data_IF_763480399549
#
_entry.id   IF_763480399549
#
_cell.length_a   1.000
_cell.length_b   1.000
_cell.length_c   1.000
_cell.angle_alpha   90.00
_cell.angle_beta   90.00
_cell.angle_gamma   90.00
#
_symmetry.space_group_name_H-M   'P 1'
#
loop_
_entity.id
_entity.type
_entity.pdbx_description
1 polymer ?
#
# COMPACT_ATOMS: atom_id res chain seq x y z
N UNK A 1 -15.67 -16.18 -23.26
CA UNK A 1 -16.35 -15.68 -24.54
C UNK A 1 -17.58 -15.61 -23.90
N UNK A 2 -18.23 -14.82 -23.81
CA UNK A 2 -19.93 -15.58 -23.23
C UNK A 2 -20.86 -15.07 -24.50
N UNK A 3 -21.09 -16.05 -25.09
CA UNK A 3 -21.45 -16.42 -26.80
C UNK A 3 -22.95 -15.62 -25.76
N UNK A 4 -23.60 -14.47 -26.24
CA UNK A 4 -25.06 -14.01 -26.24
C UNK A 4 -25.83 -14.92 -27.39
N UNK A 5 -26.86 -15.56 -26.68
CA UNK A 5 -27.60 -16.24 -27.48
C UNK A 5 -28.32 -15.73 -28.30
N UNK A 6 -28.38 -15.63 -30.09
CA UNK A 6 -28.44 -14.47 -31.04
C UNK A 6 -30.31 -14.49 -31.12
N UNK A 7 -31.12 -16.06 -30.20
CA UNK A 7 -32.48 -15.61 -30.21
C UNK A 7 -33.11 -15.13 -29.19
N UNK A 8 -32.34 -14.51 -28.44
CA UNK A 8 -33.15 -13.83 -27.28
C UNK A 8 -32.73 -11.75 -28.00
N UNK A 9 -31.81 -11.79 -28.94
CA UNK A 9 -31.58 -10.59 -29.17
C UNK A 9 -32.40 -9.69 -29.37
N UNK A 10 -33.30 -10.58 -30.36
CA UNK A 10 -34.51 -9.88 -31.62
C UNK A 10 -35.76 -9.39 -30.50
N UNK A 11 -36.28 -10.57 -29.26
CA UNK A 11 -37.22 -10.39 -28.24
C UNK A 11 -36.52 -9.39 -27.18
N UNK A 12 -35.13 -8.74 -26.94
CA UNK A 12 -35.11 -7.48 -26.13
C UNK A 12 -34.85 -6.81 -26.90
N UNK A 13 -34.47 -6.19 -28.49
CA UNK A 13 -34.98 -5.20 -29.02
C UNK A 13 -36.08 -4.75 -29.13
N UNK A 14 -37.11 -5.80 -29.23
CA UNK A 14 -38.89 -5.40 -29.02
C UNK A 14 -39.40 -5.16 -28.13
N UNK A 15 -38.93 -5.71 -26.95
CA UNK A 15 -39.57 -5.59 -25.76
C UNK A 15 -38.85 -4.10 -25.21
N UNK A 16 -38.10 -3.81 -25.55
CA UNK A 16 -36.98 -2.81 -25.16
C UNK A 16 -37.84 -1.36 -26.05
N UNK A 17 -38.17 -1.61 -27.25
CA UNK A 17 -38.99 -0.85 -28.36
C UNK A 17 -40.67 -0.78 -27.40
N UNK A 18 -41.57 -2.08 -27.55
CA UNK A 18 -42.46 -1.45 -26.42
C UNK A 18 -42.41 -0.36 -25.12
N UNK A 19 -41.24 -0.67 -25.00
CA UNK A 19 -41.20 0.20 -23.43
C UNK A 19 -40.49 1.62 -23.97
N UNK A 20 -40.63 2.04 -24.96
CA UNK A 20 -40.12 3.09 -25.71
C UNK A 20 -38.22 3.89 -24.77
N UNK A 21 -37.56 2.04 -24.26
CA UNK A 21 -35.98 2.91 -23.86
C UNK A 21 -35.46 3.21 -25.38
N UNK A 22 -34.83 4.37 -25.07
CA UNK A 22 -33.75 5.08 -25.54
C UNK A 22 -32.47 4.32 -26.13
N UNK A 23 -31.81 5.02 -27.23
CA UNK A 23 -30.89 3.72 -27.33
C UNK A 23 -29.48 4.33 -26.44
N UNK A 24 -29.95 5.79 -25.72
CA UNK A 24 -29.21 6.23 -25.22
C UNK A 24 -29.14 5.36 -23.61
N UNK A 25 -30.21 4.94 -23.09
CA UNK A 25 -30.37 4.25 -21.85
C UNK A 25 -30.00 3.07 -21.99
N UNK A 26 -30.22 2.16 -23.70
CA UNK A 26 -29.85 0.85 -23.42
C UNK A 26 -28.34 1.00 -23.71
N UNK A 27 -27.80 1.78 -24.16
CA UNK A 27 -26.15 1.75 -24.17
C UNK A 27 -26.03 2.17 -22.60
N UNK A 28 -26.72 2.67 -21.81
CA UNK A 28 -26.21 2.72 -20.64
C UNK A 28 -26.08 1.75 -19.83
N UNK A 29 -27.11 0.61 -19.60
CA UNK A 29 -27.18 -0.51 -19.01
C UNK A 29 -26.62 -1.71 -19.69
N UNK A 30 -25.78 -1.47 -20.80
CA UNK A 30 -25.20 -2.23 -21.53
C UNK A 30 -23.33 -1.67 -20.81
N UNK A 31 -23.17 -0.84 -20.85
CA UNK A 31 -21.93 -0.36 -20.39
C UNK A 31 -21.93 -0.66 -18.39
N UNK A 32 -23.34 -0.26 -17.98
CA UNK A 32 -23.13 -0.88 -16.69
C UNK A 32 -23.13 -2.29 -16.28
N UNK A 33 -23.61 -3.18 -17.36
CA UNK A 33 -23.50 -4.66 -17.28
C UNK A 33 -22.22 -4.62 -17.23
N UNK A 34 -21.82 -4.97 -18.07
CA UNK A 34 -20.04 -4.93 -18.97
C UNK A 34 -19.09 -4.55 -17.82
N UNK A 35 -19.72 -3.39 -16.91
CA UNK A 35 -18.19 -2.89 -15.84
C UNK A 35 -18.36 -3.89 -14.99
N UNK A 36 -19.05 -4.85 -14.66
CA UNK A 36 -18.79 -5.80 -13.67
C UNK A 36 -19.31 -7.42 -14.50
N UNK A 37 -18.39 -7.93 -15.44
CA UNK A 37 -18.51 -9.17 -15.86
C UNK A 37 -18.73 -10.35 -14.71
N UNK A 38 -20.10 -11.00 -14.83
CA UNK A 38 -19.98 -12.35 -13.94
C UNK A 38 -20.69 -11.83 -12.57
N UNK A 39 -20.79 -10.48 -12.79
CA UNK A 39 -21.83 -9.87 -11.14
C UNK A 39 -23.18 -10.91 -11.41
N UNK A 40 -23.63 -10.70 -12.36
CA UNK A 40 -25.33 -11.09 -12.80
C UNK A 40 -25.43 -12.46 -13.05
N UNK A 41 -26.67 -12.72 -13.01
CA UNK A 41 -27.03 -14.65 -13.22
C UNK A 41 -27.27 -14.14 -14.80
N UNK A 42 -26.98 -15.11 -15.40
CA UNK A 42 -28.05 -15.35 -17.18
C UNK A 42 -29.01 -14.33 -17.24
N UNK A 43 -29.24 -13.81 -18.36
CA UNK A 43 -30.58 -13.47 -18.90
C UNK A 43 -30.97 -12.02 -17.54
N UNK A 44 -30.48 -11.45 -16.98
CA UNK A 44 -30.27 -10.52 -16.41
C UNK A 44 -30.50 -9.13 -17.30
N UNK A 45 -29.59 -9.00 -17.66
CA UNK A 45 -29.92 -8.00 -18.69
C UNK A 45 -30.59 -8.05 -19.69
N UNK A 46 -30.80 -9.20 -20.62
CA UNK A 46 -32.02 -9.23 -21.02
C UNK A 46 -33.55 -8.48 -20.20
N UNK A 47 -33.92 -9.47 -18.88
CA UNK A 47 -34.76 -8.71 -18.06
C UNK A 47 -34.62 -7.34 -17.62
N UNK A 48 -33.55 -6.57 -18.01
CA UNK A 48 -33.51 -5.31 -17.49
C UNK A 48 -33.59 -4.14 -18.77
N UNK A 49 -33.62 -5.14 -19.91
CA UNK A 49 -34.08 -4.50 -21.27
C UNK A 49 -35.20 -4.25 -21.13
N UNK A 50 -35.96 -5.35 -21.07
CA UNK A 50 -37.33 -5.88 -21.35
C UNK A 50 -38.36 -5.46 -19.94
N UNK A 51 -37.69 -4.69 -19.06
CA UNK A 51 -38.24 -4.21 -18.01
C UNK A 51 -38.59 -5.35 -17.08
N UNK A 52 -38.41 -6.96 -16.78
CA UNK A 52 -38.42 -7.21 -15.82
C UNK A 52 -37.95 -7.38 -14.65
N UNK A 53 -36.75 -6.27 -14.54
CA UNK A 53 -35.76 -5.69 -13.62
C UNK A 53 -36.07 -3.83 -13.57
N UNK A 54 -36.24 -3.56 -12.20
CA UNK A 54 -35.87 -2.07 -12.13
C UNK A 54 -34.97 -1.57 -11.42
N UNK A 55 -33.67 -2.57 -11.22
CA UNK A 55 -32.52 -2.27 -10.49
C UNK A 55 -31.85 -3.58 -10.46
N UNK A 56 -30.57 -3.28 -10.79
CA UNK A 56 -29.71 -4.63 -11.02
C UNK A 56 -29.68 -5.34 -9.52
N UNK A 57 -29.85 -6.67 -9.76
CA UNK A 57 -29.61 -7.60 -8.63
C UNK A 57 -28.72 -7.98 -8.09
N UNK A 58 -28.45 -8.04 -6.74
CA UNK A 58 -27.16 -7.92 -6.18
C UNK A 58 -26.31 -9.21 -6.66
N UNK A 59 -24.72 -8.81 -6.86
CA UNK A 59 -23.99 -9.70 -7.96
C UNK A 59 -23.96 -11.16 -7.08
N UNK A 60 -24.09 -11.93 -8.04
CA UNK A 60 -23.70 -13.41 -7.71
C UNK A 60 -22.58 -14.28 -6.71
N UNK A 61 -22.85 -14.82 -5.43
CA UNK A 61 -21.93 -14.82 -4.21
C UNK A 61 -20.95 -15.69 -5.02
N UNK A 62 -20.45 -16.18 -5.82
CA UNK A 62 -19.08 -16.71 -6.61
C UNK A 62 -18.28 -15.15 -6.86
N UNK A 63 -19.31 -14.17 -7.55
CA UNK A 63 -18.57 -12.91 -8.31
C UNK A 63 -18.00 -12.29 -6.72
N UNK A 64 -18.11 -11.97 -5.90
CA UNK A 64 -18.32 -11.57 -4.64
C UNK A 64 -16.94 -12.56 -3.85
N UNK A 65 -17.29 -13.40 -4.40
CA UNK A 65 -16.15 -14.22 -3.50
C UNK A 65 -14.62 -14.01 -4.22
N UNK A 66 -14.59 -14.02 -5.87
CA UNK A 66 -14.11 -13.92 -6.76
C UNK A 66 -12.93 -12.11 -6.44
N UNK A 67 -13.99 -11.37 -6.01
CA UNK A 67 -13.38 -10.20 -5.96
C UNK A 67 -12.98 -9.95 -4.41
N UNK A 68 -13.31 -10.86 -3.57
CA UNK A 68 -12.88 -10.62 -1.90
C UNK A 68 -11.10 -11.37 -1.94
N UNK A 69 -11.20 -12.60 -2.78
CA UNK A 69 -9.95 -13.32 -3.28
C UNK A 69 -8.91 -12.37 -3.71
N UNK A 70 -9.29 -11.40 -4.90
CA UNK A 70 -8.56 -10.44 -5.27
C UNK A 70 -7.96 -9.19 -4.30
N UNK A 71 -9.04 -9.07 -3.52
CA UNK A 71 -8.62 -8.21 -2.61
C UNK A 71 -7.79 -8.54 -1.71
N UNK A 72 -7.77 -9.86 -0.97
CA UNK A 72 -7.11 -10.04 -0.32
C UNK A 72 -5.45 -10.60 -0.79
N UNK A 73 -5.28 -11.13 -2.16
CA UNK A 73 -4.18 -11.22 -2.62
C UNK A 73 -3.30 -9.68 -2.96
N UNK A 74 -3.64 -8.36 -3.39
CA UNK A 74 -3.70 -7.70 -3.19
C UNK A 74 -3.37 -6.60 -2.28
N UNK A 75 -3.68 -6.95 -0.97
CA UNK A 75 -3.14 -6.71 0.00
C UNK A 75 -2.54 -7.39 0.51
N UNK A 76 -1.84 -8.61 0.74
CA UNK A 76 -1.09 -9.35 1.22
C UNK A 76 0.09 -8.79 0.25
N UNK A 77 -0.05 -8.63 -1.23
CA UNK A 77 1.43 -8.30 -2.00
C UNK A 77 1.66 -6.92 -1.60
N UNK A 78 1.21 -6.22 -1.11
CA UNK A 78 1.14 -4.35 -0.66
C UNK A 78 2.05 -4.86 0.96
N UNK A 79 1.00 -5.46 1.27
CA UNK A 79 2.38 -5.56 2.91
C UNK A 79 3.27 -6.45 2.61
N UNK A 80 3.93 -7.53 1.89
CA UNK A 80 5.29 -7.65 1.63
C UNK A 80 5.92 -6.73 1.00
N UNK A 81 5.61 -6.08 0.08
CA UNK A 81 6.11 -4.62 0.20
C UNK A 81 6.88 -3.89 0.45
N UNK A 82 5.92 -3.62 2.02
CA UNK A 82 6.16 -2.35 2.51
C UNK A 82 7.45 -3.11 3.59
N UNK A 83 6.81 -4.71 3.82
CA UNK A 83 7.94 -5.43 5.16
C UNK A 83 9.01 -5.05 4.57
N UNK A 84 9.07 -5.24 2.85
CA UNK A 84 10.73 -5.90 2.58
C UNK A 84 11.58 -4.23 2.37
N UNK A 85 10.66 -3.45 2.61
CA UNK A 85 11.34 -1.73 2.36
C UNK A 85 11.61 -1.76 3.71
N UNK A 86 10.54 -1.84 4.78
CA UNK A 86 11.62 -1.56 5.81
C UNK A 86 12.35 -2.34 6.56
N UNK A 87 12.17 -3.66 6.36
CA UNK A 87 13.62 -4.37 6.36
C UNK A 87 14.73 -4.44 5.68
N UNK A 88 15.08 -3.83 4.79
CA UNK A 88 15.90 -2.88 3.76
C UNK A 88 16.57 -1.94 4.38
N UNK A 89 15.74 -1.09 4.92
CA UNK A 89 16.17 0.39 5.43
C UNK A 89 16.97 -0.16 7.26
N UNK A 90 16.09 -1.50 7.72
CA UNK A 90 16.82 -1.21 9.27
C UNK A 90 18.05 -2.46 8.83
N UNK A 91 18.51 -2.31 7.95
CA UNK A 91 19.51 -3.39 7.53
C UNK A 91 20.79 -2.74 7.18
N UNK A 92 20.37 -1.57 6.57
CA UNK A 92 21.31 -0.63 6.27
C UNK A 92 21.77 0.37 7.33
N UNK A 93 20.76 0.68 8.02
CA UNK A 93 20.93 1.29 9.42
C UNK A 93 21.50 0.71 10.64
N UNK A 94 21.56 -0.93 10.34
CA UNK A 94 22.12 -2.14 11.53
C UNK A 94 23.71 -2.00 10.96
N UNK A 95 23.91 -2.04 9.63
CA UNK A 95 25.54 -1.71 9.33
C UNK A 95 26.04 -0.68 8.98
N UNK A 96 25.30 0.36 9.19
CA UNK A 96 25.59 1.58 9.45
C UNK A 96 26.79 1.78 10.96
N UNK A 97 25.39 1.57 11.73
CA UNK A 97 25.42 1.60 13.50
C UNK A 97 27.51 0.73 13.26
N UNK A 98 27.03 -0.38 13.09
CA UNK A 98 28.02 -1.76 13.03
C UNK A 98 29.49 -0.35 12.52
N UNK A 99 29.39 -0.43 11.23
CA UNK A 99 30.50 -0.05 10.65
C UNK A 99 31.02 1.42 11.69
N UNK A 100 30.27 2.71 12.07
CA UNK A 100 30.55 3.67 13.14
C UNK A 100 31.46 2.92 14.10
N UNK A 101 30.29 1.81 14.74
CA UNK A 101 31.22 1.18 16.12
C UNK A 101 32.34 1.05 15.94
N UNK A 102 32.61 -0.04 14.85
CA UNK A 102 34.18 -0.37 14.32
C UNK A 102 35.32 0.82 14.28
N UNK A 103 35.13 1.83 13.71
CA UNK A 103 35.87 3.18 13.29
C UNK A 103 35.99 3.69 14.78
N UNK A 104 35.14 3.74 15.21
CA UNK A 104 35.10 4.84 16.52
C UNK A 104 34.66 4.17 17.81
N UNK A 105 34.66 3.37 17.99
CA UNK A 105 34.09 2.49 19.59
C UNK A 105 34.86 2.48 20.32
N UNK A 106 36.59 2.25 20.03
CA UNK A 106 37.81 2.92 21.12
C UNK A 106 38.17 4.06 20.90
N UNK A 107 37.91 4.60 20.26
CA UNK A 107 37.82 6.26 20.47
C UNK A 107 36.98 6.39 21.51
N UNK A 108 35.74 6.33 21.16
CA UNK A 108 34.82 6.90 22.50
C UNK A 108 34.86 5.98 23.81
N UNK A 109 35.33 5.41 24.02
CA UNK A 109 35.44 4.65 25.02
C UNK A 109 37.04 5.11 25.76
N UNK A 110 37.97 5.60 25.31
CA UNK A 110 39.23 5.89 25.85
C UNK A 110 39.13 7.98 25.89
N UNK A 111 37.86 8.56 25.27
CA UNK A 111 37.78 9.52 25.69
C UNK A 111 37.70 10.29 26.84
N UNK A 112 38.58 11.03 27.31
CA UNK A 112 38.29 12.40 28.66
C UNK A 112 37.04 12.42 28.56
N UNK A 113 36.71 12.62 30.12
CA UNK A 113 35.11 13.33 31.02
C UNK A 113 35.11 14.45 30.01
N UNK A 114 35.85 15.28 29.81
CA UNK A 114 35.48 16.97 29.88
C UNK A 114 35.50 16.49 28.03
N UNK A 115 35.73 16.09 27.13
CA UNK A 115 35.90 15.79 25.70
C UNK A 115 34.34 14.82 25.69
N UNK A 116 34.05 14.01 26.63
CA UNK A 116 32.96 13.10 26.48
C UNK A 116 31.85 14.01 26.63
N UNK A 117 31.87 14.91 27.61
CA UNK A 117 30.89 15.72 28.14
C UNK A 117 30.33 16.61 26.86
N UNK A 118 31.48 17.55 26.06
CA UNK A 118 31.35 18.45 24.56
C UNK A 118 30.20 17.47 23.52
N UNK A 119 30.47 15.75 23.46
CA UNK A 119 30.11 15.00 22.56
C UNK A 119 28.48 15.03 22.84
N UNK A 120 28.46 14.42 24.08
CA UNK A 120 26.68 14.68 24.42
C UNK A 120 26.29 15.96 24.63
N UNK A 121 26.83 17.08 24.47
CA UNK A 121 26.09 18.33 24.24
C UNK A 121 25.95 18.42 23.09
N UNK A 122 26.77 18.15 22.09
CA UNK A 122 26.56 18.33 20.29
C UNK A 122 25.81 17.04 19.99
N UNK A 123 25.80 15.92 19.84
CA UNK A 123 24.93 14.91 19.73
C UNK A 123 23.60 15.22 20.53
N UNK A 124 23.17 15.41 21.71
CA UNK A 124 21.84 16.05 22.25
C UNK A 124 21.75 17.09 22.67
N UNK A 125 21.57 18.33 21.93
CA UNK A 125 21.77 19.69 22.67
C UNK A 125 20.37 19.67 23.77
N UNK A 126 19.83 19.29 23.65
CA UNK A 126 18.36 19.09 24.53
C UNK A 126 18.92 18.53 26.09
N UNK A 127 19.00 19.10 27.26
CA UNK A 127 19.29 18.45 28.81
C UNK A 127 18.59 17.20 28.87
N UNK A 128 17.16 17.78 28.77
CA UNK A 128 15.94 16.89 29.36
C UNK A 128 15.84 15.38 28.49
N UNK A 129 15.84 16.08 27.07
CA UNK A 129 16.10 14.61 26.35
C UNK A 129 17.65 13.54 26.23
N UNK A 130 18.56 14.22 26.70
CA UNK A 130 20.15 13.49 27.18
C UNK A 130 19.44 13.10 28.77
N UNK A 131 19.10 13.70 29.88
CA UNK A 131 18.88 12.67 31.00
C UNK A 131 18.26 11.30 30.67
N UNK A 132 16.78 11.26 29.56
CA UNK A 132 16.35 10.13 29.45
C UNK A 132 16.56 9.70 28.52
N UNK A 133 17.64 9.53 27.68
CA UNK A 133 18.19 8.88 26.21
C UNK A 133 18.51 7.50 27.24
N UNK A 134 18.57 6.57 26.55
CA UNK A 134 18.89 5.46 26.80
C UNK A 134 20.47 5.03 26.66
N UNK A 135 21.28 4.75 27.34
CA UNK A 135 22.52 4.28 26.96
C UNK A 135 22.89 4.29 25.75
N UNK A 136 22.01 3.00 25.25
CA UNK A 136 22.55 2.48 23.73
C UNK A 136 22.54 3.36 22.87
N UNK A 137 21.09 3.99 22.60
CA UNK A 137 20.77 5.56 22.16
C UNK A 137 21.52 6.46 21.55
N UNK A 138 22.20 6.91 22.91
CA UNK A 138 23.50 8.05 23.24
C UNK A 138 24.91 7.48 22.81
N UNK A 139 25.00 6.19 23.00
CA UNK A 139 26.16 5.62 22.14
C UNK A 139 26.13 5.86 20.57
N UNK A 140 24.84 5.85 20.14
CA UNK A 140 24.70 5.39 18.70
C UNK A 140 25.04 6.97 18.03
N UNK A 141 23.98 8.33 18.73
CA UNK A 141 24.19 9.55 18.81
C UNK A 141 25.63 9.65 18.84
N UNK A 142 26.64 9.47 19.55
CA UNK A 142 28.11 9.94 19.84
C UNK A 142 28.53 9.51 18.77
N UNK A 143 28.50 8.20 18.47
CA UNK A 143 29.19 8.02 17.08
C UNK A 143 29.02 8.43 16.05
N UNK A 144 28.29 9.23 15.87
CA UNK A 144 27.49 9.30 14.55
C UNK A 144 27.82 10.71 14.58
N UNK A 145 27.89 11.89 15.90
CA UNK A 145 28.89 12.87 15.56
C UNK A 145 29.99 13.09 15.19
N UNK A 146 30.73 11.73 15.95
CA UNK A 146 32.61 11.40 15.32
C UNK A 146 32.53 11.06 14.01
N UNK A 147 31.83 10.34 13.58
CA UNK A 147 31.92 10.15 12.09
C UNK A 147 31.59 11.29 11.45
N UNK A 148 30.50 12.31 11.94
CA UNK A 148 30.55 13.76 11.23
C UNK A 148 31.68 14.33 11.27
N UNK A 149 32.14 14.84 12.32
CA UNK A 149 33.20 15.36 12.83
C UNK A 149 34.43 15.05 12.22
N UNK A 150 34.64 14.10 11.60
CA UNK A 150 35.94 13.45 11.00
C UNK A 150 36.42 13.23 9.70
N UNK A 151 34.92 13.20 8.99
CA UNK A 151 34.02 13.53 7.54
C UNK A 151 34.57 15.06 7.14
N UNK A 152 33.78 15.63 8.17
CA UNK A 152 34.24 17.65 7.82
C UNK A 152 35.65 17.83 8.24
N UNK A 153 36.28 17.22 8.68
CA UNK A 153 38.05 17.01 8.69
C UNK A 153 38.74 16.64 7.16
N UNK A 154 38.50 15.50 6.53
CA UNK A 154 38.78 15.27 5.60
C UNK A 154 38.66 16.40 4.13
N UNK A 155 38.09 17.87 4.12
CA UNK A 155 38.07 18.61 2.84
C UNK A 155 38.37 19.29 3.43
#
# INVERSE_FOLDING_TARGET
MLRLGVSAAGQAVNGARERGLSVEAARELLAEFQAQPGAWQPGALYRRITGGLTAWPPPIENHLAARRRADEVDRFERQRADGSAAMQTAAIERREQAEREEKYGQRLDGMGENERRQLKEEAVPDEAVRRHMPAKMMRTELLRVLDERNGRAAI
#
